data_IF_284518861569
#
_entry.id   IF_284518861569
#
_cell.length_a   1.000
_cell.length_b   1.000
_cell.length_c   1.000
_cell.angle_alpha   90.00
_cell.angle_beta   90.00
_cell.angle_gamma   90.00
#
_symmetry.space_group_name_H-M   'P 1'
#
loop_
_entity.id
_entity.type
_entity.pdbx_description
1 polymer ?
#
# COMPACT_ATOMS: atom_id res chain seq x y z
N UNK A 1 -0.03 34.06 -6.76
CA UNK A 1 -0.15 32.96 -6.46
C UNK A 1 0.06 32.38 -5.18
N UNK A 2 -0.41 31.52 -4.99
CA UNK A 2 -0.03 30.62 -3.25
C UNK A 2 0.84 29.55 -3.71
N UNK A 3 1.93 29.21 -3.02
CA UNK A 3 3.16 28.29 -3.27
C UNK A 3 2.41 27.20 -2.97
N UNK A 4 2.93 25.88 -2.97
CA UNK A 4 2.57 25.02 -2.25
C UNK A 4 3.61 23.69 -2.46
N UNK A 5 4.23 23.44 -1.25
CA UNK A 5 5.14 22.42 -1.60
C UNK A 5 4.49 20.78 -1.45
N UNK A 6 4.61 19.65 -2.06
CA UNK A 6 3.89 18.04 -1.98
C UNK A 6 5.05 17.31 -1.60
N UNK A 7 5.25 16.40 -0.22
CA UNK A 7 6.39 15.72 -0.75
C UNK A 7 5.81 14.18 -0.82
N UNK A 8 6.35 13.80 -1.60
CA UNK A 8 6.10 12.13 -2.58
C UNK A 8 5.25 12.35 -3.63
N UNK A 9 5.27 11.58 -4.28
CA UNK A 9 4.48 11.25 -5.89
C UNK A 9 3.66 10.01 -5.91
N UNK A 10 3.39 8.98 -4.96
CA UNK A 10 3.09 7.95 -4.49
C UNK A 10 1.19 8.19 -5.02
N UNK A 11 0.33 7.32 -4.97
CA UNK A 11 -0.96 7.84 -5.06
C UNK A 11 -1.63 9.02 -4.39
N UNK A 12 -0.92 9.08 -3.51
CA UNK A 12 -1.27 10.24 -3.05
C UNK A 12 -1.57 11.97 -2.95
N UNK A 13 0.52 11.54 -3.77
CA UNK A 13 1.08 12.63 -4.12
C UNK A 13 0.41 13.00 -5.33
N UNK A 14 0.32 12.18 -6.16
CA UNK A 14 0.24 12.46 -7.47
C UNK A 14 -1.36 13.11 -7.73
N UNK A 15 -2.24 12.62 -7.12
CA UNK A 15 -3.96 13.00 -6.79
C UNK A 15 -3.52 14.80 -5.94
N UNK A 16 -2.79 14.87 -4.72
CA UNK A 16 -2.70 16.22 -4.15
C UNK A 16 -2.04 16.69 -5.29
N UNK A 17 -1.02 16.90 -6.30
CA UNK A 17 -0.21 17.89 -6.49
C UNK A 17 -1.23 18.38 -8.28
N UNK A 18 -2.37 17.20 -8.60
CA UNK A 18 -3.50 17.46 -9.51
C UNK A 18 -4.10 18.64 -8.93
N UNK A 19 -5.15 18.19 -7.98
CA UNK A 19 -6.16 18.84 -7.58
C UNK A 19 -5.65 20.20 -6.83
N UNK A 20 -4.61 20.61 -6.32
CA UNK A 20 -3.75 21.94 -5.91
C UNK A 20 -4.02 22.93 -7.39
N UNK A 21 -3.12 21.89 -8.39
CA UNK A 21 -2.95 22.71 -9.49
C UNK A 21 -4.42 23.22 -10.53
N UNK A 22 -4.95 22.21 -10.23
CA UNK A 22 -6.78 22.56 -10.77
C UNK A 22 -7.33 23.85 -9.93
N UNK A 23 -6.44 24.06 -8.98
CA UNK A 23 -7.24 24.72 -7.89
C UNK A 23 -6.57 26.60 -8.04
N UNK A 24 -5.47 26.55 -9.20
CA UNK A 24 -4.43 27.63 -9.35
C UNK A 24 -3.46 27.93 -8.82
N UNK A 25 -3.18 26.63 -7.55
CA UNK A 25 -1.62 26.93 -6.71
C UNK A 25 -0.53 26.88 -7.40
N UNK A 26 0.57 27.60 -6.72
CA UNK A 26 1.52 26.75 -7.73
C UNK A 26 2.50 25.62 -7.18
N UNK A 27 2.41 24.77 -7.52
CA UNK A 27 2.79 23.44 -6.94
C UNK A 27 4.42 23.54 -7.41
N UNK A 28 5.05 22.65 -6.33
CA UNK A 28 6.10 22.55 -6.49
C UNK A 28 6.49 20.57 -5.58
N UNK A 29 6.39 19.59 -6.02
CA UNK A 29 6.28 18.16 -5.51
C UNK A 29 7.50 17.58 -5.47
N UNK A 30 7.95 16.99 -4.56
CA UNK A 30 9.28 16.36 -4.17
C UNK A 30 9.08 15.12 -4.46
N UNK A 31 10.05 14.25 -4.80
CA UNK A 31 9.89 12.33 -4.99
C UNK A 31 11.84 12.03 -5.10
N UNK A 32 12.14 11.16 -3.98
CA UNK A 32 13.27 10.32 -3.50
C UNK A 32 13.33 9.91 -5.46
N UNK A 33 12.31 8.80 -5.61
CA UNK A 33 12.24 8.10 -6.66
C UNK A 33 12.32 8.84 -8.14
N UNK A 34 12.63 8.05 -9.05
CA UNK A 34 13.14 8.58 -10.41
C UNK A 34 11.42 9.19 -10.99
N UNK A 35 10.38 8.54 -10.63
CA UNK A 35 9.08 8.38 -10.59
C UNK A 35 8.21 8.13 -9.75
N UNK A 36 6.70 7.96 -10.86
CA UNK A 36 5.64 8.13 -9.97
C UNK A 36 5.33 6.91 -9.29
N UNK A 37 4.46 6.52 -8.54
CA UNK A 37 3.68 5.60 -8.23
C UNK A 37 4.18 5.11 -6.47
N UNK A 38 5.47 5.65 -5.71
CA UNK A 38 6.22 5.27 -4.46
C UNK A 38 5.95 3.63 -4.18
N UNK A 39 5.44 3.71 -3.34
CA UNK A 39 5.56 2.12 -2.89
C UNK A 39 4.82 1.33 -4.25
N UNK A 40 4.57 1.10 -4.80
CA UNK A 40 4.47 0.50 -5.96
C UNK A 40 5.19 0.09 -7.11
N UNK A 41 6.34 0.60 -7.07
CA UNK A 41 7.00 0.86 -8.18
C UNK A 41 8.35 -0.47 -7.57
N UNK A 42 7.79 -1.42 -8.04
CA UNK A 42 8.79 -3.42 -7.49
C UNK A 42 10.55 -2.63 -7.45
N UNK A 43 11.24 -3.22 -6.37
CA UNK A 43 12.45 -3.05 -6.96
C UNK A 43 13.23 -1.60 -7.13
N UNK A 44 12.80 -0.37 -6.55
CA UNK A 44 12.75 0.81 -6.73
C UNK A 44 14.26 0.96 -6.20
N UNK A 45 15.08 1.26 -6.79
CA UNK A 45 16.38 1.55 -5.99
C UNK A 45 16.42 2.10 -5.33
N UNK A 46 15.83 3.28 -4.47
CA UNK A 46 15.90 3.90 -3.39
C UNK A 46 15.41 3.23 -2.64
N UNK A 47 14.79 1.63 -2.20
CA UNK A 47 14.30 1.14 -1.41
C UNK A 47 12.87 1.15 -0.51
N UNK A 48 12.71 2.24 -0.72
CA UNK A 48 11.15 2.82 -0.02
C UNK A 48 10.12 1.37 -0.56
N UNK A 49 10.16 0.57 -1.52
CA UNK A 49 8.82 -0.20 -1.79
C UNK A 49 9.20 -1.51 -1.37
N UNK A 50 7.95 -1.61 -0.50
CA UNK A 50 7.50 -3.39 0.38
C UNK A 50 6.90 -3.85 -0.86
N UNK A 51 6.83 -3.96 -1.91
CA UNK A 51 5.96 -4.90 -2.71
C UNK A 51 6.79 -5.90 -3.08
N UNK A 52 6.30 -7.01 -3.49
CA UNK A 52 6.79 -7.93 -4.00
C UNK A 52 6.31 -8.05 -5.35
N UNK A 53 7.29 -9.01 -6.17
CA UNK A 53 6.80 -9.92 -7.71
C UNK A 53 5.29 -10.23 -7.62
N UNK A 54 4.62 -10.85 -7.06
CA UNK A 54 3.29 -11.13 -7.21
C UNK A 54 2.18 -10.44 -6.31
N UNK A 55 2.86 -8.72 -5.76
CA UNK A 55 2.19 -8.15 -5.60
C UNK A 55 1.15 -7.67 -5.87
N UNK A 56 -0.50 -8.16 -5.51
CA UNK A 56 -1.59 -7.37 -6.12
C UNK A 56 -2.79 -6.71 -5.10
N UNK A 57 -3.17 -5.48 -5.88
CA UNK A 57 -4.75 -4.93 -4.57
C UNK A 57 -5.30 -6.19 -3.86
N UNK A 58 -5.38 -6.03 -2.53
CA UNK A 58 -6.57 -6.45 -1.79
C UNK A 58 -8.22 -6.49 -1.87
N UNK A 59 -8.12 -4.88 -2.69
CA UNK A 59 -9.75 -4.32 -3.21
C UNK A 59 -9.48 -4.74 -4.57
N UNK A 60 -10.58 -4.63 -5.10
CA UNK A 60 -11.31 -4.97 -6.40
C UNK A 60 -10.78 -3.41 -7.19
N UNK A 61 -10.53 -3.53 -8.51
CA UNK A 61 -10.49 -2.82 -9.41
C UNK A 61 -11.76 -1.58 -9.52
N UNK A 62 -12.82 -2.21 -9.06
CA UNK A 62 -14.09 -1.00 -9.04
C UNK A 62 -14.62 -0.78 -7.51
N UNK A 63 -13.62 -0.50 -6.57
CA UNK A 63 -13.84 0.19 -5.86
C UNK A 63 -11.98 0.86 -5.34
N UNK A 64 -11.13 1.06 -6.14
CA UNK A 64 -9.65 1.06 -5.72
C UNK A 64 -9.49 2.01 -6.96
N UNK A 65 -10.16 3.26 -7.73
CA UNK A 65 -9.36 4.01 -8.29
C UNK A 65 -9.61 5.16 -8.36
N UNK A 66 -9.15 6.44 -8.92
CA UNK A 66 -9.47 8.02 -8.69
C UNK A 66 -10.49 8.22 -9.75
N UNK A 67 -11.57 8.80 -8.96
CA UNK A 67 -12.86 8.99 -9.13
C UNK A 67 -13.17 9.82 -10.85
N UNK A 68 -12.28 10.73 -11.32
CA UNK A 68 -11.38 11.42 -12.13
C UNK A 68 -10.74 10.42 -13.59
N UNK A 69 -10.75 9.50 -12.60
CA UNK A 69 -9.81 8.96 -13.82
C UNK A 69 -9.98 7.39 -13.55
N UNK A 70 -10.88 6.75 -14.02
CA UNK A 70 -10.90 4.71 -13.66
C UNK A 70 -10.15 4.08 -13.82
N UNK A 71 -9.80 2.86 -13.70
CA UNK A 71 -8.91 1.99 -14.39
C UNK A 71 -9.82 1.38 -15.11
N UNK A 72 -8.51 1.30 -16.13
CA UNK A 72 -8.98 0.57 -17.55
C UNK A 72 -10.36 -0.44 -17.76
N UNK A 73 -11.05 -1.01 -18.35
CA UNK A 73 -11.75 -2.03 -18.46
C UNK A 73 -11.43 -3.35 -18.50
N UNK A 74 -9.76 -3.38 -19.03
CA UNK A 74 -8.73 -4.10 -18.85
C UNK A 74 -8.00 -4.96 -18.23
N UNK A 75 -8.29 -4.21 -17.04
CA UNK A 75 -7.24 -4.38 -15.94
C UNK A 75 -8.27 -5.31 -15.26
N UNK A 76 -6.97 -6.65 -14.71
CA UNK A 76 -7.40 -7.39 -14.06
C UNK A 76 -8.62 -7.46 -12.47
N UNK A 77 -9.64 -7.64 -12.04
CA UNK A 77 -10.31 -7.65 -11.14
C UNK A 77 -9.57 -7.07 -9.88
N UNK A 78 -8.68 -8.07 -9.34
CA UNK A 78 -7.66 -7.41 -8.47
C UNK A 78 -6.40 -6.89 -8.84
N UNK A 79 -5.68 -5.48 -9.50
CA UNK A 79 -5.04 -5.13 -10.33
C UNK A 79 -3.21 -5.76 -9.74
N UNK A 80 -2.40 -6.36 -10.12
CA UNK A 80 -1.36 -6.19 -10.27
C UNK A 80 -0.51 -4.88 -9.53
N UNK A 81 0.79 -5.05 -9.13
CA UNK A 81 1.67 -4.17 -8.66
C UNK A 81 1.78 -3.53 -10.22
N UNK A 82 2.07 -3.57 -11.20
CA UNK A 82 2.62 -3.65 -12.52
C UNK A 82 0.92 -2.84 -13.14
N UNK A 83 0.48 -2.96 -12.70
CA UNK A 83 -1.10 -2.68 -13.69
C UNK A 83 -1.12 -1.39 -12.57
N UNK A 84 -1.35 -1.24 -11.48
CA UNK A 84 -1.29 0.57 -11.33
C UNK A 84 0.35 0.83 -11.13
N UNK A 85 0.83 0.80 -11.24
CA UNK A 85 2.25 1.44 -11.54
C UNK A 85 1.97 2.11 -12.94
N UNK A 86 1.70 1.28 -13.63
CA UNK A 86 0.65 1.74 -15.03
C UNK A 86 -0.49 2.49 -15.31
N UNK A 87 -1.16 2.18 -14.11
CA UNK A 87 -2.25 3.27 -13.92
C UNK A 87 -1.53 4.94 -13.58
N UNK A 88 -0.85 4.74 -12.03
CA UNK A 88 -0.37 6.04 -11.95
C UNK A 88 0.62 6.77 -12.97
N UNK A 89 1.29 6.11 -13.62
CA UNK A 89 1.80 6.70 -14.60
C UNK A 89 0.91 7.01 -16.11
N UNK A 90 -0.26 6.65 -16.51
CA UNK A 90 -0.97 7.23 -17.43
C UNK A 90 -1.93 7.89 -16.37
N UNK A 91 -2.34 8.15 -15.35
CA UNK A 91 -2.34 9.34 -14.73
C UNK A 91 -1.56 10.75 -14.66
N UNK A 92 -0.19 10.70 -14.31
CA UNK A 92 -0.10 11.70 -14.25
C UNK A 92 0.76 12.05 -15.56
N UNK A 93 0.75 11.54 -16.93
CA UNK A 93 0.95 11.69 -18.22
C UNK A 93 -0.63 12.66 -18.37
N UNK A 94 -1.69 12.17 -17.94
CA UNK A 94 -3.04 12.49 -18.65
C UNK A 94 -3.31 13.78 -18.33
N UNK A 95 -2.67 14.18 -16.73
CA UNK A 95 -2.73 15.43 -16.24
C UNK A 95 -1.99 16.61 -16.35
N UNK A 96 -1.24 15.85 -16.97
CA UNK A 96 0.35 16.53 -17.47
C UNK A 96 0.88 17.12 -16.16
N UNK A 97 1.16 16.34 -15.23
CA UNK A 97 1.46 16.71 -13.70
C UNK A 97 3.26 16.44 -13.43
N UNK A 98 3.41 16.00 -14.52
CA UNK A 98 5.33 15.36 -14.31
C UNK A 98 6.15 16.49 -13.56
N UNK A 99 5.53 17.14 -14.94
CA UNK A 99 6.64 18.67 -14.83
C UNK A 99 6.72 19.97 -13.32
N UNK A 100 5.66 19.15 -12.48
CA UNK A 100 5.28 19.55 -11.16
C UNK A 100 6.50 18.98 -10.30
N UNK A 101 6.95 17.72 -10.49
CA UNK A 101 7.78 17.11 -9.31
C UNK A 101 8.62 16.94 -10.05
N UNK A 102 9.89 17.22 -9.14
CA UNK A 102 11.44 17.09 -8.77
C UNK A 102 11.08 15.47 -8.36
N UNK A 103 11.82 14.93 -9.15
CA UNK A 103 12.39 13.27 -9.24
C UNK A 103 13.64 13.72 -8.17
N UNK A 104 14.29 12.26 -8.45
CA UNK A 104 15.16 11.72 -7.35
C UNK A 104 15.79 12.82 -6.21
N UNK A 105 14.82 13.82 -5.89
CA UNK A 105 15.12 14.82 -4.72
C UNK A 105 14.36 14.26 -3.40
N UNK A 106 15.16 14.40 -2.47
CA UNK A 106 15.02 13.98 -1.05
C UNK A 106 14.79 15.61 -0.25
N UNK A 107 13.82 15.66 0.09
CA UNK A 107 13.49 16.61 1.12
C UNK A 107 13.96 16.30 2.90
N UNK A 108 14.59 16.72 3.01
CA UNK A 108 15.42 16.74 4.36
C UNK A 108 15.14 17.12 5.65
N UNK A 109 14.55 18.49 5.18
CA UNK A 109 13.82 19.33 6.49
C UNK A 109 12.64 20.28 6.23
N UNK A 110 11.78 20.04 7.12
CA UNK A 110 10.50 21.42 6.94
C UNK A 110 10.38 21.84 7.94
N UNK A 111 10.35 23.35 8.00
CA UNK A 111 10.45 23.92 9.10
C UNK A 111 9.66 25.39 8.66
N UNK A 112 7.94 25.48 10.18
CA UNK A 112 7.44 26.47 10.43
C UNK A 112 8.22 27.50 10.29
N UNK A 113 7.54 28.88 9.24
CA UNK A 113 8.35 30.11 9.90
C UNK A 113 7.03 31.15 9.99
N UNK A 114 7.86 32.16 10.00
CA UNK A 114 6.63 33.65 10.19
C UNK A 114 5.75 33.81 9.39
N UNK A 115 4.68 34.18 9.50
CA UNK A 115 3.35 34.18 8.71
C UNK A 115 2.58 32.75 7.80
N UNK A 116 3.04 31.92 9.05
CA UNK A 116 2.14 30.36 8.77
C UNK A 116 2.76 29.98 7.62
N UNK A 117 4.14 30.50 7.19
CA UNK A 117 4.56 29.29 5.80
C UNK A 117 5.50 28.47 6.42
N UNK A 118 6.29 27.77 5.33
CA UNK A 118 6.66 26.95 5.32
C UNK A 118 7.96 26.87 4.94
N UNK A 119 9.20 26.72 5.24
CA UNK A 119 10.52 26.61 4.47
C UNK A 119 10.99 24.93 4.82
N UNK A 120 11.05 24.70 3.30
CA UNK A 120 11.38 23.20 2.97
C UNK A 120 12.87 23.46 2.79
N UNK A 121 13.77 22.01 2.86
CA UNK A 121 15.02 22.20 2.43
C UNK A 121 15.21 20.55 2.06
N UNK A 122 15.96 20.99 0.42
CA UNK A 122 16.17 19.18 -0.19
C UNK A 122 17.17 19.37 -0.92
N UNK A 123 18.03 18.13 -1.55
CA UNK A 123 19.03 17.86 -1.93
C UNK A 123 18.53 16.99 -3.50
N UNK A 124 19.10 17.40 -4.32
CA UNK A 124 18.92 15.86 -5.29
C UNK A 124 19.87 14.97 -4.72
N UNK A 125 19.22 13.75 -5.45
CA UNK A 125 20.35 12.76 -4.65
C UNK A 125 21.56 12.37 -5.30
N UNK A 126 22.68 11.88 -4.85
CA UNK A 126 24.06 12.54 -4.99
C UNK A 126 24.71 13.75 -5.13
N UNK A 127 24.22 14.82 -4.85
CA UNK A 127 24.67 15.94 -4.89
C UNK A 127 24.30 16.55 -3.50
N UNK A 128 25.66 16.80 -2.80
CA UNK A 128 25.34 17.78 -1.42
C UNK A 128 25.14 19.03 -1.38
N UNK A 129 24.80 19.41 -2.62
CA UNK A 129 23.91 20.74 -2.28
C UNK A 129 22.66 21.19 -1.69
N UNK A 130 22.13 21.54 -0.88
CA UNK A 130 21.09 22.07 -0.17
C UNK A 130 20.33 22.73 -0.75
N UNK A 131 19.07 22.91 -1.19
CA UNK A 131 18.63 24.00 -1.65
C UNK A 131 17.26 24.16 -1.18
N UNK A 132 17.04 25.32 -0.75
CA UNK A 132 15.74 26.07 0.21
C UNK A 132 14.57 26.86 -0.65
N UNK A 133 13.32 26.15 -0.27
CA UNK A 133 11.93 27.57 -1.18
C UNK A 133 11.13 27.52 0.07
N UNK A 134 10.45 28.22 -0.08
CA UNK A 134 9.26 28.87 0.49
C UNK A 134 8.36 28.77 0.05
N UNK A 135 6.82 28.20 1.03
CA UNK A 135 6.22 27.83 0.74
C UNK A 135 4.48 28.10 1.73
N UNK A 136 3.76 28.55 1.23
CA UNK A 136 2.24 29.14 1.49
C UNK A 136 1.56 27.27 2.30
N UNK A 137 1.87 26.65 1.90
CA UNK A 137 1.80 25.10 2.30
C UNK A 137 2.29 24.00 2.05
N UNK A 138 2.22 23.09 2.78
CA UNK A 138 2.91 21.67 2.61
C UNK A 138 1.88 20.82 3.25
N UNK A 139 1.65 19.90 1.90
CA UNK A 139 1.14 18.62 2.07
C UNK A 139 2.44 17.73 2.20
N UNK A 140 1.70 16.57 3.31
CA UNK A 140 3.62 15.56 3.11
C UNK A 140 2.10 13.77 2.77
N UNK A 141 2.90 13.64 1.87
CA UNK A 141 2.68 12.33 1.00
C UNK A 141 3.62 11.39 0.87
N UNK A 142 4.56 10.98 2.11
CA UNK A 142 5.43 10.22 2.03
C UNK A 142 5.18 8.81 2.17
N UNK A 143 3.84 8.24 2.19
CA UNK A 143 3.70 7.02 2.59
C UNK A 143 3.89 6.26 4.10
N UNK A 144 4.10 4.94 4.04
CA UNK A 144 4.08 4.49 5.49
C UNK A 144 4.87 3.34 5.71
N UNK A 145 5.28 2.55 4.49
CA UNK A 145 5.73 1.11 4.15
C UNK A 145 7.25 1.18 4.08
N UNK A 146 7.77 2.49 4.09
CA UNK A 146 9.64 2.38 3.74
C UNK A 146 10.10 2.17 4.75
N UNK A 147 9.78 2.48 6.44
CA UNK A 147 10.96 2.26 7.36
C UNK A 147 10.19 0.67 8.53
N UNK A 148 11.05 -0.39 8.01
CA UNK A 148 10.38 -1.63 8.94
C UNK A 148 10.02 -1.02 10.04
N UNK A 149 9.70 -1.77 10.86
CA UNK A 149 9.93 -2.13 12.28
C UNK A 149 9.83 -3.64 13.30
N UNK A 150 10.85 -3.93 13.25
CA UNK A 150 11.39 -5.03 13.50
C UNK A 150 10.72 -5.37 15.36
N UNK A 151 10.09 -6.41 15.34
CA UNK A 151 9.55 -6.68 16.96
C UNK A 151 11.03 -7.48 17.91
N UNK A 152 11.38 -6.78 18.72
CA UNK A 152 11.93 -7.87 19.62
C UNK A 152 11.05 -8.65 20.52
N UNK A 153 11.91 -10.25 20.27
CA UNK A 153 12.14 -11.19 20.94
C UNK A 153 12.92 -12.23 21.66
N UNK A 154 12.24 -12.44 22.81
CA UNK A 154 13.61 -13.01 23.79
C UNK A 154 14.18 -14.23 22.88
N UNK A 155 15.41 -14.55 23.35
CA UNK A 155 16.41 -15.54 22.43
C UNK A 155 16.92 -15.30 21.44
N UNK A 156 17.55 -16.28 21.08
CA UNK A 156 18.58 -16.25 19.89
C UNK A 156 18.12 -17.44 18.67
N UNK A 157 18.15 -16.01 17.58
CA UNK A 157 17.41 -17.47 16.32
C UNK A 157 19.18 -17.26 15.33
N UNK A 158 18.96 -18.80 14.70
CA UNK A 158 20.66 -18.25 14.00
C UNK A 158 20.30 -18.59 12.67
N UNK A 159 18.89 -18.66 12.23
CA UNK A 159 18.59 -18.75 10.84
C UNK A 159 18.33 -17.41 10.22
N UNK A 160 18.22 -17.38 8.99
CA UNK A 160 18.19 -16.27 8.24
C UNK A 160 16.18 -15.13 9.07
N UNK A 161 16.44 -13.59 9.40
CA UNK A 161 15.57 -13.07 10.05
C UNK A 161 15.53 -12.01 8.82
N UNK A 162 14.02 -11.63 7.99
CA UNK A 162 14.23 -10.60 7.66
C UNK A 162 12.46 -9.78 7.93
N UNK A 163 11.99 -8.77 7.40
CA UNK A 163 10.73 -8.33 7.27
C UNK A 163 10.26 -8.11 5.96
N UNK A 164 9.08 -8.18 6.33
CA UNK A 164 8.15 -8.44 5.25
C UNK A 164 8.21 -7.42 4.34
N UNK A 165 9.32 -5.82 4.47
CA UNK A 165 9.34 -5.04 3.48
C UNK A 165 10.56 -5.94 2.39
N UNK A 166 11.25 -6.64 3.26
CA UNK A 166 12.87 -7.10 2.48
C UNK A 166 12.25 -8.63 1.25
N UNK A 167 11.01 -8.86 1.83
CA UNK A 167 10.86 -10.23 0.64
C UNK A 167 10.08 -9.60 -0.43
N UNK A 168 10.59 -9.90 -1.51
CA UNK A 168 11.04 -9.62 -2.83
C UNK A 168 10.59 -10.85 -4.16
N UNK A 169 10.38 -12.08 -3.77
CA UNK A 169 10.28 -13.33 -4.24
C UNK A 169 10.15 -14.42 -3.25
N UNK A 170 9.90 -15.39 -3.52
CA UNK A 170 9.52 -16.87 -2.86
C UNK A 170 11.26 -17.37 -3.45
N UNK A 171 11.65 -17.31 -4.32
CA UNK A 171 12.98 -18.08 -5.26
C UNK A 171 13.81 -18.52 -3.69
N UNK A 172 14.48 -17.47 -2.85
CA UNK A 172 15.08 -17.47 -2.07
C UNK A 172 14.76 -18.85 -0.89
N UNK A 173 13.95 -18.69 -0.33
CA UNK A 173 12.71 -19.72 -0.03
C UNK A 173 13.09 -20.98 -0.39
N UNK A 174 13.35 -21.34 -1.25
CA UNK A 174 13.15 -22.67 -1.83
C UNK A 174 13.68 -24.11 -0.68
N UNK A 175 13.14 -24.85 -0.17
CA UNK A 175 13.34 -26.37 0.36
C UNK A 175 14.01 -25.69 1.69
N UNK A 176 13.55 -24.33 2.37
CA UNK A 176 13.86 -24.13 3.20
C UNK A 176 12.35 -24.39 4.31
N UNK A 177 12.92 -24.37 5.70
CA UNK A 177 11.31 -24.18 6.77
C UNK A 177 11.02 -22.59 6.96
N UNK A 178 10.46 -22.81 6.74
CA UNK A 178 10.02 -20.89 6.46
C UNK A 178 8.72 -21.11 7.94
N UNK A 179 9.24 -19.58 9.27
CA UNK A 179 7.86 -19.26 9.53
C UNK A 179 7.71 -18.13 9.47
N UNK A 180 6.48 -17.71 9.04
CA UNK A 180 5.94 -16.14 9.15
C UNK A 180 5.36 -16.07 10.34
N UNK A 181 5.80 -14.83 10.76
CA UNK A 181 5.25 -14.24 12.38
C UNK A 181 4.38 -13.05 11.81
N UNK A 182 2.91 -13.38 11.94
CA UNK A 182 2.21 -11.70 11.81
C UNK A 182 0.95 -12.22 11.44
N UNK A 183 -0.40 -11.24 11.50
CA UNK A 183 -1.66 -12.42 10.75
C UNK A 183 -2.36 -11.34 9.75
N UNK A 184 -1.53 -10.30 9.68
CA UNK A 184 -1.83 -8.90 8.08
C UNK A 184 -1.73 -9.99 7.00
N UNK A 185 -2.35 -8.61 6.21
CA UNK A 185 -2.45 -9.29 4.75
C UNK A 185 -0.71 -9.54 4.19
N UNK A 186 -0.09 -8.99 4.61
CA UNK A 186 1.59 -9.52 4.26
C UNK A 186 1.85 -10.50 4.44
N UNK A 187 1.44 -10.94 5.58
CA UNK A 187 2.16 -12.21 6.68
C UNK A 187 1.50 -13.48 5.34
N UNK A 188 -0.37 -13.23 5.08
CA UNK A 188 -0.76 -14.21 4.60
C UNK A 188 -0.30 -14.60 3.01
N UNK A 189 -0.03 -13.37 2.34
CA UNK A 189 0.55 -13.44 1.42
C UNK A 189 2.22 -13.78 1.16
N UNK A 190 3.11 -13.67 1.98
CA UNK A 190 4.18 -13.97 2.06
C UNK A 190 3.98 -15.71 2.43
N UNK A 191 3.20 -16.40 3.77
CA UNK A 191 2.96 -17.83 3.71
C UNK A 191 2.21 -18.18 2.60
N UNK A 192 1.56 -17.82 1.85
CA UNK A 192 1.00 -18.34 0.26
C UNK A 192 2.20 -19.09 -0.58
N UNK A 193 3.16 -17.78 -0.64
CA UNK A 193 3.54 -17.75 -1.56
C UNK A 193 5.18 -18.56 -1.46
N UNK A 194 5.52 -18.06 -0.37
CA UNK A 194 6.92 -19.23 0.43
C UNK A 194 6.08 -20.45 0.77
N UNK A 195 5.11 -21.45 1.14
CA UNK A 195 4.44 -22.49 0.81
C UNK A 195 4.47 -23.30 -0.81
N UNK A 196 4.78 -22.44 -1.49
CA UNK A 196 4.56 -23.06 -2.91
C UNK A 196 5.92 -23.56 -3.10
N UNK A 197 6.97 -23.24 -2.71
CA UNK A 197 8.68 -23.55 -3.24
C UNK A 197 8.89 -24.03 -1.94
N UNK A 198 9.04 -23.80 -0.80
CA UNK A 198 9.60 -24.28 0.87
C UNK A 198 9.09 -25.63 1.02
N UNK A 199 10.43 -26.30 1.82
CA UNK A 199 10.01 -27.41 2.10
C UNK A 199 8.87 -27.50 3.61
N UNK A 200 8.57 -26.49 3.94
CA UNK A 200 7.32 -26.61 5.09
C UNK A 200 7.18 -24.85 5.27
N UNK A 201 5.79 -23.97 5.26
CA UNK A 201 5.68 -23.06 5.35
C UNK A 201 5.04 -23.25 7.10
N UNK A 202 5.04 -22.80 7.79
CA UNK A 202 4.09 -21.96 9.22
C UNK A 202 3.95 -20.72 9.47
N UNK A 203 2.45 -20.25 9.97
CA UNK A 203 2.15 -19.05 10.38
C UNK A 203 1.92 -19.00 11.64
N UNK A 204 2.35 -18.15 12.62
CA UNK A 204 2.21 -17.96 13.74
C UNK A 204 1.30 -16.28 13.77
N UNK A 205 0.19 -16.73 14.32
CA UNK A 205 -1.16 -15.20 14.88
C UNK A 205 -1.05 -15.55 15.98
N UNK A 206 -1.49 -14.44 16.55
CA UNK A 206 -1.85 -14.33 17.87
C UNK A 206 -3.28 -14.33 18.50
N UNK A 207 -4.02 -14.04 17.09
CA UNK A 207 -5.62 -14.12 17.56
C UNK A 207 -5.81 -14.83 16.11
N UNK A 208 -7.48 -15.12 15.91
CA UNK A 208 -8.16 -15.31 15.07
C UNK A 208 -8.91 -14.17 14.16
N UNK A 209 -8.89 -14.37 12.95
CA UNK A 209 -9.18 -13.60 11.72
C UNK A 209 -10.22 -14.37 10.97
N UNK A 210 -11.05 -13.25 10.32
CA UNK A 210 -12.12 -13.77 9.06
C UNK A 210 -11.02 -13.75 8.02
N UNK A 211 -10.78 -15.12 7.30
CA UNK A 211 -10.42 -14.79 6.19
C UNK A 211 -11.62 -14.34 5.07
N UNK A 212 -11.48 -13.59 4.53
CA UNK A 212 -12.63 -13.26 3.37
C UNK A 212 -12.09 -13.16 1.86
N UNK A 213 -12.54 -14.15 1.17
CA UNK A 213 -12.53 -14.70 -0.20
C UNK A 213 -12.56 -13.55 -1.51
N UNK A 214 -11.72 -13.54 -1.93
CA UNK A 214 -11.76 -12.43 -3.10
C UNK A 214 -13.36 -12.14 -3.47
N UNK A 215 -13.24 -13.62 -3.80
CA UNK A 215 -14.86 -13.67 -4.71
C UNK A 215 -16.18 -14.60 -4.22
N UNK A 216 -17.02 -13.93 -3.92
CA UNK A 216 -18.43 -14.32 -4.08
C UNK A 216 -19.66 -14.69 -4.53
N UNK A 217 -20.14 -15.87 -4.88
CA UNK A 217 -21.20 -15.73 -5.82
C UNK A 217 -20.91 -14.96 -7.59
N UNK A 218 -19.34 -15.39 -7.48
CA UNK A 218 -19.01 -14.70 -8.81
C UNK A 218 -18.96 -13.31 -9.21
N UNK A 219 -18.91 -12.22 -7.74
CA UNK A 219 -18.67 -10.86 -8.08
C UNK A 219 -17.41 -10.50 -6.99
N UNK A 220 -16.94 -9.80 -6.77
CA UNK A 220 -15.58 -9.70 -5.68
C UNK A 220 -15.96 -8.82 -4.45
N UNK A 221 -15.85 -9.66 -3.51
CA UNK A 221 -16.32 -9.22 -2.23
C UNK A 221 -16.52 -8.15 -2.14
N UNK A 222 -15.69 -6.95 -2.20
CA UNK A 222 -16.21 -5.47 -1.75
C UNK A 222 -17.02 -4.63 -3.00
N UNK A 223 -17.44 -5.65 -3.99
CA UNK A 223 -18.49 -4.67 -4.58
C UNK A 223 -19.61 -5.42 -4.21
N UNK A 224 -19.72 -6.85 -3.76
CA UNK A 224 -20.80 -7.18 -3.09
C UNK A 224 -21.43 -6.55 -1.84
N UNK A 225 -19.66 -6.36 -0.94
CA UNK A 225 -20.42 -5.47 0.38
C UNK A 225 -20.75 -4.02 -0.02
N UNK A 226 -20.88 -3.41 -0.79
CA UNK A 226 -20.85 -1.96 -1.44
C UNK A 226 -22.67 -2.12 -2.13
N UNK A 227 -23.28 -3.31 -2.62
CA UNK A 227 -24.29 -3.75 -2.70
C UNK A 227 -24.61 -3.89 -1.65
N UNK A 228 -25.09 -4.54 -0.44
CA UNK A 228 -25.06 -4.41 0.83
C UNK A 228 -25.51 -3.54 1.99
N UNK A 229 -24.45 -2.25 1.87
CA UNK A 229 -24.44 -1.18 2.48
C UNK A 229 -26.07 -0.33 2.71
N UNK A 230 -27.07 -0.71 2.05
CA UNK A 230 -28.14 -0.24 2.47
C UNK A 230 -29.03 -0.69 3.43
N UNK A 231 -28.44 -2.17 3.97
CA UNK A 231 -28.66 -2.70 5.67
C UNK A 231 -28.13 -2.48 6.94
N UNK A 232 -29.20 -2.68 7.81
CA UNK A 232 -28.19 -1.80 8.89
C UNK A 232 -27.03 -2.74 9.19
N UNK A 233 -26.42 -1.77 10.12
CA UNK A 233 -24.91 -2.98 10.12
C UNK A 233 -25.31 -3.84 11.63
N UNK A 234 -26.61 -3.85 12.53
CA UNK A 234 -26.49 -5.18 13.43
C UNK A 234 -27.74 -6.19 12.46
N UNK A 235 -27.52 -5.97 11.35
CA UNK A 235 -28.22 -7.23 10.26
C UNK A 235 -26.93 -7.63 9.60
N UNK A 236 -26.37 -6.66 9.01
CA UNK A 236 -25.26 -6.93 8.15
C UNK A 236 -24.04 -7.74 8.56
N UNK A 237 -23.90 -7.51 9.95
CA UNK A 237 -22.91 -8.50 10.70
C UNK A 237 -22.77 -9.79 10.51
N UNK A 238 -24.29 -10.21 11.04
CA UNK A 238 -24.39 -11.48 11.50
C UNK A 238 -24.91 -12.29 9.73
N UNK A 239 -25.65 -11.29 9.09
CA UNK A 239 -25.50 -11.79 7.67
C UNK A 239 -24.31 -12.41 7.29
N UNK A 240 -23.55 -10.99 6.90
CA UNK A 240 -21.90 -11.58 6.47
C UNK A 240 -21.31 -12.56 6.76
N UNK A 241 -21.33 -12.58 8.28
CA UNK A 241 -20.62 -14.17 8.87
C UNK A 241 -21.81 -15.31 8.71
N UNK A 242 -22.88 -15.33 8.30
CA UNK A 242 -23.70 -16.52 8.05
C UNK A 242 -22.87 -16.88 6.44
N UNK A 243 -23.09 -16.23 5.87
CA UNK A 243 -22.77 -15.97 3.99
C UNK A 243 -21.31 -16.30 4.32
N UNK A 244 -20.28 -15.96 4.93
CA UNK A 244 -18.81 -16.62 5.25
C UNK A 244 -19.09 -18.34 5.54
N UNK A 245 -19.77 -18.62 7.08
CA UNK A 245 -19.69 -19.77 7.22
C UNK A 245 -20.16 -20.25 6.11
N UNK A 246 -21.04 -20.54 5.27
CA UNK A 246 -21.71 -21.33 4.37
C UNK A 246 -21.05 -21.11 3.01
N UNK A 247 -20.40 -19.75 2.62
CA UNK A 247 -19.18 -20.36 1.45
C UNK A 247 -17.96 -21.18 1.74
N UNK A 248 -17.36 -21.03 2.92
CA UNK A 248 -16.32 -21.35 3.63
C UNK A 248 -15.88 -22.37 4.21
N UNK A 249 -16.77 -22.74 5.36
CA UNK A 249 -16.86 -23.57 6.48
C UNK A 249 -16.65 -22.37 7.92
N UNK A 250 -16.21 -23.01 8.82
CA UNK A 250 -16.05 -22.01 9.82
C UNK A 250 -14.46 -22.65 10.55
N UNK A 251 -13.98 -21.28 10.77
CA UNK A 251 -12.37 -21.52 11.04
C UNK A 251 -11.59 -22.87 11.60
N UNK A 252 -12.69 -23.13 13.09
CA UNK A 252 -12.55 -24.47 13.59
C UNK A 252 -12.18 -25.58 12.90
N UNK A 253 -13.26 -25.67 11.62
CA UNK A 253 -13.47 -27.01 10.82
C UNK A 253 -12.21 -26.73 10.34
N UNK A 254 -11.12 -26.24 9.76
CA UNK A 254 -9.98 -26.12 9.15
C UNK A 254 -8.73 -25.69 10.50
N UNK A 255 -8.77 -25.84 11.19
CA UNK A 255 -7.59 -25.73 12.29
C UNK A 255 -6.83 -24.55 12.64
N UNK A 256 -8.16 -23.33 12.48
CA UNK A 256 -7.49 -22.13 13.15
C UNK A 256 -8.48 -21.84 14.16
N UNK A 257 -7.88 -20.56 14.59
CA UNK A 257 -8.35 -20.15 15.75
C UNK A 257 -9.91 -19.54 15.27
N UNK A 258 -10.65 -18.90 15.98
CA UNK A 258 -12.16 -18.49 16.55
C UNK A 258 -11.90 -17.26 16.20
N UNK A 259 -12.53 -16.01 15.32
CA UNK A 259 -12.26 -14.86 15.05
C UNK A 259 -12.83 -14.39 16.74
N UNK A 260 -11.78 -13.42 17.49
CA UNK A 260 -11.95 -12.78 18.52
C UNK A 260 -12.70 -11.26 18.60
N UNK A 261 -13.04 -10.96 17.17
CA UNK A 261 -13.79 -9.20 17.12
C UNK A 261 -15.14 -9.65 15.83
N UNK A 262 -15.84 -9.16 16.18
CA UNK A 262 -16.76 -9.21 15.12
C UNK A 262 -16.84 -8.42 13.73
N UNK A 263 -17.27 -8.94 12.74
CA UNK A 263 -16.93 -8.51 11.25
C UNK A 263 -17.01 -6.57 11.01
N UNK A 264 -17.99 -6.20 12.12
CA UNK A 264 -18.06 -4.98 12.15
C UNK A 264 -17.05 -3.84 13.00
N UNK A 265 -16.02 -4.67 13.77
CA UNK A 265 -15.04 -4.16 15.01
C UNK A 265 -13.91 -3.45 14.15
#
# INVERSE_FOLDING_TARGET
MKKVAIIGAGPSGITAIKNFADQGFEVTAFDRCEGVGGNWRFNDPSGHSSVFETTHLISSKYTSFFEDFPLPDSASDYPSHKELLSYFNAYADHFDIRKLIKFNTEVTNCKKIDGDRWEVEWNTLGSDEINIGKYDALVVCNGHHHKPRYPDYPGEFTGELIHSHEFKSAKPFQDKRVLVIGGGNSACDVAVETARVSKSTSISWRRGYYLIPKFMYGLPTDVQALKNRWMPDFIRGPFTKLMLEIFQGKNEDIGLQKPDKSLNA
#
